data_IF_373372963561
#
_entry.id   IF_373372963561
#
_cell.length_a   1.000
_cell.length_b   1.000
_cell.length_c   1.000
_cell.angle_alpha   90.00
_cell.angle_beta   90.00
_cell.angle_gamma   90.00
#
_symmetry.space_group_name_H-M   'P 1'
#
loop_
_entity.id
_entity.type
_entity.pdbx_description
1 polymer ?
#
# COMPACT_ATOMS: atom_id res chain seq x y z
N UNK A 1 -13.67 2.46 10.79
CA UNK A 1 -13.77 1.29 11.03
C UNK A 1 -13.81 0.69 9.88
N UNK A 2 -14.55 1.03 8.85
CA UNK A 2 -14.41 -0.14 7.40
C UNK A 2 -12.65 0.28 6.68
N UNK A 3 -12.21 1.49 6.86
CA UNK A 3 -11.32 1.84 6.34
C UNK A 3 -9.86 1.36 6.93
N UNK A 4 -10.25 1.18 8.26
CA UNK A 4 -9.40 0.91 9.44
C UNK A 4 -8.80 -0.72 8.99
N UNK A 5 -10.39 -1.13 9.05
CA UNK A 5 -9.27 -3.16 8.34
C UNK A 5 -8.90 -2.90 7.56
N UNK A 6 -9.03 -2.49 6.51
CA UNK A 6 -8.24 -2.05 4.93
C UNK A 6 -6.48 -1.52 5.63
N UNK A 7 -6.88 -1.06 6.09
CA UNK A 7 -5.39 -0.37 6.76
C UNK A 7 -5.00 -1.75 7.76
N UNK A 8 -5.38 -2.16 8.28
CA UNK A 8 -4.24 -3.60 9.31
C UNK A 8 -4.52 -4.74 8.81
N UNK A 9 -5.00 -4.98 7.71
CA UNK A 9 -5.13 -5.90 6.68
C UNK A 9 -3.51 -5.43 5.50
N UNK A 10 -3.49 -4.66 5.60
CA UNK A 10 -2.10 -3.76 4.23
C UNK A 10 -1.12 -3.65 5.46
N UNK A 11 -1.41 -3.29 6.85
CA UNK A 11 0.03 -3.67 7.62
C UNK A 11 0.69 -4.88 7.62
N UNK A 12 -0.49 -6.08 7.97
CA UNK A 12 0.02 -7.45 8.18
C UNK A 12 1.15 -7.90 7.17
N UNK A 13 1.56 -7.12 5.76
CA UNK A 13 2.29 -7.27 4.27
C UNK A 13 3.37 -6.32 4.93
N UNK A 14 3.27 -6.01 5.62
CA UNK A 14 4.84 -4.90 5.41
C UNK A 14 6.41 -5.83 6.53
N UNK A 15 5.80 -6.74 7.14
CA UNK A 15 7.43 -7.13 7.37
C UNK A 15 7.43 -8.12 6.59
N UNK A 16 7.51 -8.71 5.87
CA UNK A 16 7.48 -9.22 4.43
C UNK A 16 8.03 -8.74 3.44
N UNK A 17 7.28 -7.50 3.43
CA UNK A 17 7.34 -6.73 2.31
C UNK A 17 9.01 -5.98 2.22
N UNK A 18 9.21 -5.81 3.66
CA UNK A 18 10.32 -4.86 4.26
C UNK A 18 11.89 -5.93 3.89
N UNK A 19 11.11 -7.59 4.87
CA UNK A 19 12.17 -8.48 4.74
C UNK A 19 12.88 -8.58 3.23
N UNK A 20 11.99 -8.34 2.68
CA UNK A 20 12.34 -9.13 1.29
C UNK A 20 13.04 -7.97 0.06
N UNK A 21 12.59 -6.66 0.83
CA UNK A 21 13.60 -5.36 0.26
C UNK A 21 15.15 -5.39 0.32
N UNK A 22 15.04 -5.62 2.53
CA UNK A 22 16.50 -6.10 3.12
C UNK A 22 17.67 -7.10 2.70
N UNK A 23 16.58 -7.90 1.96
CA UNK A 23 17.50 -9.20 1.26
C UNK A 23 17.90 -9.28 0.29
N UNK A 24 17.03 -8.56 -0.61
CA UNK A 24 17.54 -8.48 -2.42
C UNK A 24 17.70 -7.17 -2.74
N UNK A 25 17.88 -5.99 -2.04
CA UNK A 25 17.73 -4.67 -2.59
C UNK A 25 17.13 -4.17 -3.52
N UNK A 26 15.73 -4.58 -3.33
CA UNK A 26 15.06 -4.31 -4.51
C UNK A 26 13.37 -4.48 -3.57
N UNK A 27 12.64 -3.84 -4.11
CA UNK A 27 10.97 -3.96 -3.03
C UNK A 27 10.18 -5.17 -4.41
N UNK A 28 9.87 -6.18 -3.59
CA UNK A 28 9.17 -7.37 -4.58
C UNK A 28 7.82 -7.27 -5.14
N UNK A 29 8.01 -7.94 -6.61
CA UNK A 29 7.18 -7.07 -7.37
C UNK A 29 5.86 -7.53 -7.18
N UNK A 30 5.62 -8.51 -6.37
CA UNK A 30 3.71 -8.88 -6.56
C UNK A 30 4.12 -9.97 -4.87
N UNK A 31 3.17 -10.18 -4.87
CA UNK A 31 2.48 -10.94 -3.34
C UNK A 31 3.57 -12.24 -2.87
N UNK A 32 3.80 -13.25 -4.19
CA UNK A 32 4.48 -14.45 -4.49
C UNK A 32 6.09 -14.41 -3.88
N UNK A 33 6.23 -13.39 -4.61
CA UNK A 33 8.02 -12.41 -4.32
C UNK A 33 8.12 -11.95 -2.97
N UNK A 34 7.36 -11.15 -2.27
CA UNK A 34 7.15 -10.68 -1.30
C UNK A 34 6.48 -12.25 -0.41
N UNK A 35 6.37 -13.44 -0.42
CA UNK A 35 6.42 -14.39 0.67
C UNK A 35 4.96 -14.67 1.18
N UNK A 36 3.86 -13.83 0.76
CA UNK A 36 2.64 -13.56 1.34
C UNK A 36 1.57 -14.29 0.14
N UNK A 37 0.42 -14.36 0.94
CA UNK A 37 -0.78 -14.94 1.07
C UNK A 37 -0.99 -14.04 -0.93
N UNK A 38 -1.69 -14.93 -2.09
CA UNK A 38 -2.11 -14.18 -3.37
C UNK A 38 -3.34 -12.98 -2.74
N UNK A 39 -2.98 -11.64 -3.77
CA UNK A 39 -4.25 -10.70 -3.01
C UNK A 39 -5.49 -11.26 -2.98
N UNK A 40 -5.94 -11.87 -3.73
CA UNK A 40 -7.33 -12.74 -3.92
C UNK A 40 -7.70 -13.05 -2.55
N UNK A 41 -6.84 -13.63 -1.96
CA UNK A 41 -6.83 -14.45 -0.56
C UNK A 41 -6.47 -14.18 0.95
N UNK A 42 -6.07 -12.50 0.68
CA UNK A 42 -5.89 -11.44 1.78
C UNK A 42 -7.16 -10.96 1.60
N UNK A 43 -8.21 -11.49 2.41
CA UNK A 43 -9.34 -10.80 2.35
C UNK A 43 -10.11 -10.23 3.53
N UNK A 44 -10.91 -9.37 3.74
CA UNK A 44 -11.74 -9.21 5.07
C UNK A 44 -13.44 -9.00 5.09
N UNK A 45 -13.48 -8.75 6.14
CA UNK A 45 -15.30 -8.33 6.26
C UNK A 45 -15.56 -7.31 5.04
N UNK A 46 -14.62 -5.97 5.24
CA UNK A 46 -14.94 -4.85 4.42
C UNK A 46 -13.58 -4.89 2.84
N UNK A 47 -12.68 -6.03 3.02
CA UNK A 47 -12.05 -5.95 1.80
C UNK A 47 -11.95 -6.21 1.29
N UNK A 48 -11.94 -6.87 -0.58
CA UNK A 48 -12.03 -7.33 -1.10
C UNK A 48 -10.67 -8.29 -1.49
N UNK A 49 -9.38 -7.41 -1.56
CA UNK A 49 -8.00 -8.23 -1.92
C UNK A 49 -6.92 -7.13 -0.77
N UNK A 50 -5.54 -7.38 -0.81
CA UNK A 50 -4.63 -6.74 -0.46
C UNK A 50 -3.68 -7.28 -1.49
N UNK A 51 -3.33 -6.18 -2.46
CA UNK A 51 -1.86 -6.71 -3.57
C UNK A 51 -1.06 -5.88 -3.12
N UNK A 52 0.28 -6.62 -3.07
CA UNK A 52 1.47 -6.12 -3.47
C UNK A 52 2.32 -5.87 -4.88
N UNK A 53 2.47 -4.67 -4.94
CA UNK A 53 3.16 -4.03 -6.38
C UNK A 53 4.33 -3.32 -6.32
N UNK A 54 5.50 -4.03 -6.05
CA UNK A 54 6.82 -3.40 -6.67
C UNK A 54 7.36 -2.77 -5.04
N UNK A 55 6.25 -3.57 -4.01
CA UNK A 55 6.36 -3.01 -3.08
C UNK A 55 5.55 -2.10 -2.18
N UNK A 56 4.54 -1.64 -3.32
CA UNK A 56 3.62 -1.02 -2.40
C UNK A 56 2.06 -2.14 -2.01
N UNK A 57 1.76 -1.71 -1.46
CA UNK A 57 0.76 -2.70 -0.67
C UNK A 57 -0.51 -1.79 -0.75
N UNK A 58 -1.47 -2.01 -1.63
CA UNK A 58 -2.76 -1.28 -2.02
C UNK A 58 -3.97 -2.81 -1.47
N UNK A 59 -4.49 -1.88 -0.65
CA UNK A 59 -6.12 -2.69 -0.32
C UNK A 59 -7.01 -2.53 -0.76
N UNK A 60 -8.16 -3.27 -1.58
CA UNK A 60 -9.13 -2.38 -2.06
C UNK A 60 -10.16 -3.19 -1.10
N UNK A 61 -11.09 -1.77 -1.09
CA UNK A 61 -12.34 -2.05 -0.07
C UNK A 61 -13.37 -3.02 -1.00
N UNK A 62 -14.49 -3.98 -0.12
CA UNK A 62 -15.51 -4.68 -0.75
C UNK A 62 -16.34 -3.86 -1.69
N UNK A 63 -16.53 -4.76 -2.11
CA UNK A 63 -18.32 -3.86 -3.35
C UNK A 63 -19.33 -4.56 -2.88
N UNK A 64 -19.53 -4.90 -1.30
CA UNK A 64 -20.63 -5.50 -0.79
C UNK A 64 -20.99 -4.93 1.06
N UNK A 65 -21.56 -4.73 1.49
CA UNK A 65 -21.07 -4.19 2.96
C UNK A 65 -20.20 -3.38 3.47
N UNK A 66 -20.18 -2.22 2.46
CA UNK A 66 -19.27 -0.92 2.96
C UNK A 66 -20.19 -0.27 2.47
N UNK A 67 -19.97 1.73 3.13
CA UNK A 67 -20.17 2.55 2.76
C UNK A 67 -20.22 2.55 0.99
N UNK A 68 -21.31 3.28 0.39
CA UNK A 68 -20.92 3.42 -0.36
C UNK A 68 -20.01 4.38 -1.13
N UNK A 69 -19.50 5.07 -0.39
CA UNK A 69 -18.54 6.37 -0.99
C UNK A 69 -17.16 5.90 -0.77
N UNK A 70 -17.38 4.45 -0.35
CA UNK A 70 -15.57 4.20 -0.31
C UNK A 70 -15.83 2.76 -0.68
N UNK A 71 -16.83 2.12 -1.27
CA UNK A 71 -16.98 0.85 -2.32
C UNK A 71 -16.06 1.00 -3.35
N UNK A 72 -15.26 -0.09 -3.44
CA UNK A 72 -14.52 -0.78 -4.61
C UNK A 72 -13.01 0.35 -4.94
N UNK A 73 -12.71 1.03 -3.70
CA UNK A 73 -11.96 2.15 -3.34
C UNK A 73 -10.76 1.65 -2.95
N UNK A 74 -9.64 2.06 -3.06
CA UNK A 74 -7.88 2.34 -2.52
C UNK A 74 -7.98 3.20 -1.86
N UNK A 75 -6.77 2.20 -0.56
CA UNK A 75 -5.86 2.90 -0.29
C UNK A 75 -4.15 2.13 -0.12
N UNK A 76 -3.55 3.13 -0.43
CA UNK A 76 -2.14 1.68 -0.31
C UNK A 76 -1.41 2.67 0.82
N UNK A 77 -0.10 1.62 1.00
CA UNK A 77 1.35 1.94 1.78
C UNK A 77 2.61 1.42 0.72
N UNK A 78 2.88 2.38 1.34
CA UNK A 78 4.36 2.15 0.73
C UNK A 78 5.29 3.00 1.69
N UNK A 79 6.46 2.52 1.10
CA UNK A 79 8.02 2.36 2.23
C UNK A 79 9.25 2.83 1.44
N UNK A 80 9.75 4.11 1.96
CA UNK A 80 11.37 4.53 1.42
C UNK A 80 12.20 4.31 2.41
N UNK A 81 13.44 3.99 1.72
CA UNK A 81 14.41 3.78 2.76
C UNK A 81 15.00 4.84 3.20
N UNK A 82 15.47 4.95 4.64
CA UNK A 82 15.82 6.15 4.69
C UNK A 82 16.87 6.11 5.92
N UNK A 83 18.20 5.85 5.64
CA UNK A 83 19.05 5.93 6.94
C UNK A 83 19.15 4.61 7.31
N UNK A 84 19.23 3.34 6.71
CA UNK A 84 19.60 2.28 7.21
C UNK A 84 18.10 1.44 7.26
N UNK A 85 17.32 2.07 7.70
CA UNK A 85 15.46 1.43 7.98
C UNK A 85 14.80 1.88 6.81
N UNK A 86 13.66 1.20 6.70
CA UNK A 86 12.52 1.47 5.81
C UNK A 86 11.62 2.68 6.56
N UNK A 87 11.03 3.59 6.08
CA UNK A 87 9.55 4.41 6.77
C UNK A 87 8.76 4.20 5.54
N UNK A 88 7.57 3.58 6.42
CA UNK A 88 6.24 3.55 6.16
C UNK A 88 5.33 4.77 5.91
N UNK A 89 4.13 4.64 4.68
CA UNK A 89 3.46 5.86 4.70
C UNK A 89 2.25 4.87 4.06
N UNK A 90 0.83 6.24 4.59
CA UNK A 90 -0.26 5.34 4.34
C UNK A 90 -1.04 6.52 3.63
N UNK A 91 -1.71 6.58 2.62
CA UNK A 91 -2.80 7.57 1.37
C UNK A 91 -3.33 6.69 1.06
N UNK A 92 -3.49 7.87 0.40
CA UNK A 92 -4.25 7.69 -1.35
C UNK A 92 -3.67 6.57 -2.18
N UNK A 93 -4.34 5.82 -3.10
CA UNK A 93 -3.45 5.12 -4.18
C UNK A 93 -2.36 5.46 -4.76
N UNK A 94 -1.28 4.68 -5.05
CA UNK A 94 0.07 5.34 -5.13
C UNK A 94 0.32 4.17 -5.78
N UNK A 95 1.59 3.97 -6.61
CA UNK A 95 2.17 3.29 -7.64
C UNK A 95 3.63 3.52 -7.54
N UNK A 96 4.38 2.38 -7.94
CA UNK A 96 5.83 2.04 -7.89
C UNK A 96 6.19 1.78 -9.25
N UNK A 97 7.14 2.54 -9.56
CA UNK A 97 7.27 1.97 -11.36
C UNK A 97 8.81 0.85 -10.72
N UNK A 98 9.13 -0.34 -11.80
CA UNK A 98 10.27 -1.78 -11.66
C UNK A 98 11.58 -0.60 -11.57
N UNK A 99 11.80 0.31 -12.06
CA UNK A 99 12.66 1.33 -11.99
C UNK A 99 12.84 1.92 -10.98
N UNK A 100 11.80 1.99 -10.14
CA UNK A 100 12.21 2.81 -8.83
C UNK A 100 11.61 1.87 -7.70
N UNK A 101 11.33 0.60 -8.06
CA UNK A 101 11.16 -0.53 -7.26
C UNK A 101 12.75 -0.86 -6.93
N UNK A 102 13.96 -0.21 -7.00
CA UNK A 102 15.52 -0.55 -6.84
C UNK A 102 15.95 0.06 -6.02
N UNK A 103 16.22 -0.15 -4.40
CA UNK A 103 17.59 0.33 -3.51
C UNK A 103 17.51 1.65 -3.99
N UNK A 104 17.56 2.77 -3.31
CA UNK A 104 18.03 4.02 -3.82
C UNK A 104 17.12 5.02 -4.57
N UNK A 105 15.88 4.42 -4.98
CA UNK A 105 15.26 5.55 -5.81
C UNK A 105 14.09 5.73 -4.98
N UNK A 106 13.42 4.31 -5.03
CA UNK A 106 12.22 3.96 -3.69
C UNK A 106 10.70 4.71 -3.92
N UNK A 107 10.59 5.74 -5.00
CA UNK A 107 9.85 6.48 -5.20
C UNK A 107 8.35 6.10 -6.05
N UNK A 108 7.16 6.48 -5.49
CA UNK A 108 5.83 6.33 -5.81
C UNK A 108 4.83 7.79 -6.60
N UNK A 109 4.35 7.37 -7.33
CA UNK A 109 3.54 8.22 -7.68
C UNK A 109 2.26 8.11 -7.46
N UNK A 110 1.13 9.16 -7.62
CA UNK A 110 -0.02 9.14 -7.33
C UNK A 110 -0.97 7.96 -8.58
N UNK A 111 -1.58 6.81 -7.53
CA UNK A 111 -2.21 6.00 -8.78
C UNK A 111 -3.79 7.29 -9.35
N UNK A 112 -3.70 8.03 -10.63
CA UNK A 112 -4.72 8.47 -10.41
C UNK A 112 -5.89 8.04 -11.27
N UNK A 113 -6.52 6.81 -11.12
CA UNK A 113 -7.21 5.91 -11.50
C UNK A 113 -8.31 6.25 -11.43
N UNK A 114 -9.41 7.27 -12.11
CA UNK A 114 -10.56 7.68 -11.72
C UNK A 114 -11.37 7.00 -10.62
N UNK A 115 -12.55 7.89 -9.92
CA UNK A 115 -12.64 6.86 -8.84
C UNK A 115 -12.34 6.20 -7.79
N UNK A 116 -11.41 5.76 -7.60
CA UNK A 116 -10.68 4.39 -6.63
C UNK A 116 -10.14 4.83 -5.89
N UNK A 117 -10.20 6.50 -5.67
CA UNK A 117 -9.36 6.78 -4.41
C UNK A 117 -10.30 7.06 -3.02
N UNK A 118 -9.93 6.43 -2.01
CA UNK A 118 -10.45 6.69 -1.09
C UNK A 118 -10.79 8.27 -0.38
N UNK A 119 -11.70 9.34 -0.60
CA UNK A 119 -11.70 10.52 0.53
C UNK A 119 -10.65 10.49 1.58
N UNK A 120 -10.36 11.59 1.85
CA UNK A 120 -9.61 11.57 2.77
C UNK A 120 -10.20 12.09 4.19
N UNK A 121 -11.89 12.29 4.23
CA UNK A 121 -12.18 12.34 5.43
C UNK A 121 -12.56 11.13 5.57
N UNK A 122 -12.48 9.84 4.77
CA UNK A 122 -12.59 8.69 5.61
C UNK A 122 -11.67 8.02 6.03
N UNK A 123 -10.47 8.72 5.61
CA UNK A 123 -8.88 8.13 5.89
C UNK A 123 -8.62 8.59 7.30
N UNK A 124 -8.30 7.80 8.13
CA UNK A 124 -7.85 8.10 10.00
C UNK A 124 -6.50 9.23 9.33
N UNK A 125 -5.81 10.34 10.44
CA UNK A 125 -5.11 10.73 10.33
C UNK A 125 -3.82 10.44 9.62
N UNK A 126 -3.58 9.83 10.42
CA UNK A 126 -2.55 8.39 10.56
C UNK A 126 -2.08 7.99 8.83
N UNK A 127 -3.23 7.88 8.20
CA UNK A 127 -3.31 7.39 6.94
C UNK A 127 -3.66 8.36 5.72
N UNK A 128 -3.39 9.72 5.53
CA UNK A 128 -3.34 11.14 4.92
C UNK A 128 -1.67 11.44 4.39
N UNK A 129 -0.85 10.95 3.92
CA UNK A 129 0.76 11.03 3.23
C UNK A 129 0.52 10.90 2.56
N UNK A 130 1.06 12.12 1.87
CA UNK A 130 1.43 12.47 0.27
C UNK A 130 2.53 11.72 -0.72
N UNK A 131 2.08 11.15 -1.71
CA UNK A 131 2.95 10.70 -2.56
C UNK A 131 4.61 11.22 -2.89
N UNK A 132 4.19 12.58 -2.77
CA UNK A 132 4.83 13.87 -3.19
C UNK A 132 6.14 14.15 -1.76
N UNK A 133 5.66 13.58 -0.40
CA UNK A 133 6.74 13.80 0.78
C UNK A 133 7.72 13.00 0.48
N UNK A 134 8.71 14.65 0.20
CA UNK A 134 10.68 13.89 0.00
C UNK A 134 10.72 13.10 1.15
N UNK A 135 11.56 11.89 0.71
CA UNK A 135 12.65 11.33 1.72
C UNK A 135 12.80 12.41 2.74
N UNK A 136 13.08 12.18 3.81
CA UNK A 136 13.98 13.42 4.93
C UNK A 136 15.31 12.99 4.64
N UNK A 137 15.95 13.69 3.53
CA UNK A 137 17.51 12.97 3.81
C UNK A 137 17.95 13.56 5.20
#
# INVERSE_FOLDING_TARGET
AQVSEAILLAEGQKSAVTEYYLNHGEWPKDNGSAGVASASKIIGKYVKEVKVENGVVTAQMASSNVNKEIKDKKLSLWAKRENGSVKWFCGQPVKRTEANAKAGTDDVAKDDTAGTKIDTKHLPSTCRDESSLPGIA
#
